data_IF_387481992733
#
_entry.id   IF_387481992733
#
_cell.length_a   1.000
_cell.length_b   1.000
_cell.length_c   1.000
_cell.angle_alpha   90.00
_cell.angle_beta   90.00
_cell.angle_gamma   90.00
#
_symmetry.space_group_name_H-M   'P 1'
#
loop_
_entity.id
_entity.type
_entity.pdbx_description
1 polymer ?
#
# COMPACT_ATOMS: atom_id res chain seq x y z
N UNK A 1 -9.77 40.73 -12.51
CA UNK A 1 -10.61 39.53 -12.70
C UNK A 1 -10.43 38.63 -11.14
N UNK A 2 -11.81 37.96 -11.35
CA UNK A 2 -12.39 37.63 -10.21
C UNK A 2 -11.66 35.91 -10.05
N UNK A 3 -10.60 35.90 -9.45
CA UNK A 3 -10.24 34.34 -8.98
C UNK A 3 -11.31 33.49 -9.35
N UNK A 4 -11.23 32.55 -9.78
CA UNK A 4 -11.95 31.11 -9.58
C UNK A 4 -12.19 30.82 -7.77
N UNK A 5 -12.95 29.82 -7.84
CA UNK A 5 -13.54 29.54 -6.88
C UNK A 5 -12.19 28.22 -6.63
N UNK A 6 -12.11 27.26 -7.97
CA UNK A 6 -10.57 26.69 -7.47
C UNK A 6 -9.17 27.43 -7.57
N UNK A 7 -8.99 28.17 -8.00
CA UNK A 7 -7.95 29.34 -7.44
C UNK A 7 -8.16 29.80 -6.39
N UNK A 8 -8.74 29.89 -5.22
CA UNK A 8 -8.70 30.43 -4.19
C UNK A 8 -8.13 29.13 -3.55
N UNK A 9 -8.66 27.60 -3.74
CA UNK A 9 -8.33 26.38 -2.94
C UNK A 9 -7.24 26.06 -2.95
N UNK A 10 -6.26 26.44 -4.51
CA UNK A 10 -5.10 26.12 -4.72
C UNK A 10 -4.02 26.90 -4.20
N UNK A 11 -4.67 28.19 -3.69
CA UNK A 11 -3.59 29.00 -3.55
C UNK A 11 -3.05 28.63 -2.41
N UNK A 12 -4.41 28.42 -1.04
CA UNK A 12 -4.30 28.05 0.14
C UNK A 12 -3.41 26.98 0.41
N UNK A 13 -3.46 25.87 -0.57
CA UNK A 13 -3.18 24.91 -0.27
C UNK A 13 -1.19 25.34 -0.73
N UNK A 14 -1.40 25.99 -1.71
CA UNK A 14 0.25 26.29 -1.85
C UNK A 14 0.67 26.92 -0.61
N UNK A 15 -0.30 27.86 -0.03
CA UNK A 15 0.14 28.52 0.92
C UNK A 15 0.72 28.25 2.38
N UNK A 16 -0.41 27.33 2.79
CA UNK A 16 0.01 25.92 3.74
C UNK A 16 0.56 24.76 4.19
N UNK A 17 0.79 24.24 2.86
CA UNK A 17 0.75 22.78 2.18
C UNK A 17 2.40 22.45 1.94
N UNK A 18 2.79 21.53 2.75
CA UNK A 18 4.39 21.37 2.29
C UNK A 18 4.44 20.69 0.67
N UNK A 19 5.09 21.67 -0.21
CA UNK A 19 5.54 21.49 -1.44
C UNK A 19 5.73 19.87 -2.25
N UNK A 20 5.32 18.68 -1.73
CA UNK A 20 6.11 17.27 -1.80
C UNK A 20 5.16 16.51 -2.71
N UNK A 21 4.30 17.21 -3.19
CA UNK A 21 3.15 16.95 -4.39
C UNK A 21 3.11 17.89 -5.44
N UNK A 22 2.62 17.34 -6.49
CA UNK A 22 2.00 18.31 -8.14
C UNK A 22 0.77 17.87 -8.13
N UNK A 23 -0.27 18.33 -7.35
CA UNK A 23 -1.53 17.65 -7.89
C UNK A 23 -1.84 18.17 -9.03
N UNK A 24 -2.92 17.98 -10.04
CA UNK A 24 -3.76 18.24 -11.01
C UNK A 24 -4.46 19.69 -10.25
N UNK A 25 -4.45 20.46 -11.18
CA UNK A 25 -5.06 21.61 -10.77
C UNK A 25 -6.68 21.89 -11.45
N UNK A 26 -7.09 20.69 -10.17
CA UNK A 26 -8.76 20.19 -9.98
C UNK A 26 -8.69 20.51 -8.48
N UNK A 27 -9.71 20.67 -8.07
CA UNK A 27 -10.16 20.63 -7.10
C UNK A 27 -11.71 19.85 -6.62
N UNK A 28 -11.38 18.88 -6.25
CA UNK A 28 -12.63 18.11 -6.36
C UNK A 28 -13.72 18.27 -4.74
N UNK A 29 -15.06 17.82 -5.11
CA UNK A 29 -15.31 18.26 -3.86
C UNK A 29 -16.43 17.19 -3.33
N UNK A 30 -17.04 16.40 -4.89
CA UNK A 30 -17.76 15.55 -4.52
C UNK A 30 -17.50 13.82 -5.45
N UNK A 31 -17.89 13.02 -4.47
CA UNK A 31 -17.79 11.85 -5.73
C UNK A 31 -18.37 10.88 -5.20
N UNK A 32 -19.10 10.23 -6.57
CA UNK A 32 -20.21 9.16 -6.68
C UNK A 32 -19.85 8.08 -7.42
N UNK A 33 -20.13 6.62 -7.48
CA UNK A 33 -19.48 5.95 -8.27
C UNK A 33 -18.36 6.03 -8.63
N UNK A 34 -18.23 5.84 -10.17
CA UNK A 34 -16.86 6.33 -10.89
C UNK A 34 -16.70 7.57 -11.13
N UNK A 35 -17.34 8.41 -10.94
CA UNK A 35 -17.43 9.98 -11.27
C UNK A 35 -17.35 11.18 -10.02
N UNK A 36 -16.79 11.99 -10.36
CA UNK A 36 -16.24 12.94 -9.80
C UNK A 36 -16.79 14.33 -10.04
N UNK A 37 -16.94 15.32 -8.91
CA UNK A 37 -17.10 16.84 -9.16
C UNK A 37 -16.11 17.89 -8.40
N UNK A 38 -16.04 18.62 -9.24
CA UNK A 38 -15.03 19.96 -8.78
C UNK A 38 -15.95 20.72 -7.94
N UNK A 39 -15.80 21.57 -7.81
CA UNK A 39 -16.13 22.98 -6.70
C UNK A 39 -16.93 23.78 -7.81
N UNK A 40 -16.46 23.84 -8.87
CA UNK A 40 -17.02 24.66 -9.93
C UNK A 40 -18.41 23.59 -10.52
N UNK A 41 -18.50 22.83 -10.45
CA UNK A 41 -19.92 21.72 -10.72
C UNK A 41 -19.68 20.95 -11.97
N UNK A 42 -18.25 20.76 -12.76
CA UNK A 42 -17.54 19.94 -13.94
C UNK A 42 -17.69 18.82 -13.66
N UNK A 43 -18.15 17.95 -14.59
CA UNK A 43 -18.14 16.67 -13.68
C UNK A 43 -17.17 15.78 -14.72
N UNK A 44 -16.74 14.87 -13.71
CA UNK A 44 -15.18 14.05 -14.48
C UNK A 44 -15.42 12.49 -14.41
N UNK A 45 -14.89 11.14 -15.00
CA UNK A 45 -14.85 9.81 -14.86
C UNK A 45 -13.38 9.80 -14.13
N UNK A 46 -13.48 9.74 -13.04
CA UNK A 46 -12.58 8.81 -12.32
C UNK A 46 -11.60 7.77 -12.94
N UNK A 47 -10.87 7.95 -13.62
CA UNK A 47 -9.69 6.73 -14.07
C UNK A 47 -8.80 6.57 -13.09
N UNK A 48 -8.09 7.19 -12.29
CA UNK A 48 -7.71 7.03 -11.18
C UNK A 48 -7.43 6.18 -10.08
N UNK A 49 -9.51 6.63 -9.14
CA UNK A 49 -9.73 5.62 -8.90
C UNK A 49 -8.37 5.39 -7.08
N UNK A 50 -8.18 6.69 -6.60
CA UNK A 50 -7.47 6.54 -5.51
C UNK A 50 -6.28 5.57 -5.32
N UNK A 51 -5.60 4.97 -6.81
CA UNK A 51 -4.95 4.20 -7.16
C UNK A 51 -5.38 2.50 -6.78
N UNK A 52 -6.65 2.20 -7.12
CA UNK A 52 -7.71 1.51 -6.84
C UNK A 52 -7.80 1.00 -5.43
N UNK A 53 -7.92 2.11 -4.79
CA UNK A 53 -8.55 2.26 -3.23
C UNK A 53 -9.92 2.54 -3.30
N UNK A 54 -10.63 3.00 -4.53
CA UNK A 54 -11.98 3.27 -4.47
C UNK A 54 -12.37 2.05 -5.82
N UNK A 55 -12.47 0.77 -5.25
CA UNK A 55 -12.69 0.03 -6.20
C UNK A 55 -14.02 -0.36 -6.55
N UNK A 56 -14.61 -0.24 -5.01
CA UNK A 56 -16.32 -0.02 -5.14
C UNK A 56 -17.26 1.35 -5.52
N UNK A 57 -16.03 2.01 -5.94
CA UNK A 57 -17.03 3.55 -6.73
C UNK A 57 -16.84 4.43 -5.50
N UNK A 58 -16.89 5.77 -5.83
CA UNK A 58 -17.01 7.03 -4.28
C UNK A 58 -18.64 6.95 -3.92
N UNK A 59 -18.17 7.08 -2.52
CA UNK A 59 -19.90 7.05 -1.42
C UNK A 59 -20.37 6.11 -1.39
N UNK A 60 -19.57 4.58 -1.72
CA UNK A 60 -20.88 3.32 -2.02
C UNK A 60 -21.86 3.41 -0.81
N UNK A 61 -23.17 3.44 -0.88
CA UNK A 61 -24.31 3.59 0.01
C UNK A 61 -24.29 2.30 1.35
N UNK A 62 -23.81 1.25 0.66
CA UNK A 62 -23.40 0.16 1.85
C UNK A 62 -22.61 0.81 2.86
N UNK A 63 -21.21 0.80 2.36
CA UNK A 63 -20.45 1.05 2.94
C UNK A 63 -20.73 2.62 3.83
N UNK A 64 -21.23 3.78 3.48
CA UNK A 64 -21.59 4.87 4.08
C UNK A 64 -22.74 4.48 5.27
N UNK A 65 -23.67 3.26 4.97
CA UNK A 65 -24.07 3.50 5.93
C UNK A 65 -24.09 2.04 6.73
N UNK A 66 -22.94 1.20 7.06
CA UNK A 66 -22.03 0.86 7.77
C UNK A 66 -21.50 1.45 8.47
N UNK A 67 -20.61 2.40 8.15
CA UNK A 67 -19.33 3.38 8.52
C UNK A 67 -20.45 4.28 9.73
N UNK A 68 -21.54 4.85 9.55
CA UNK A 68 -22.47 5.27 9.89
C UNK A 68 -23.30 4.63 10.81
N UNK A 69 -23.66 3.52 11.11
CA UNK A 69 -24.30 2.70 12.08
C UNK A 69 -22.71 2.67 13.03
N UNK A 70 -22.18 2.07 12.35
CA UNK A 70 -21.20 1.58 13.88
C UNK A 70 -20.49 2.67 14.30
N UNK A 71 -20.16 3.87 13.75
CA UNK A 71 -19.41 5.56 14.41
C UNK A 71 -20.23 5.72 15.45
N UNK A 72 -21.67 4.94 15.36
CA UNK A 72 -22.63 5.70 16.60
C UNK A 72 -22.82 4.73 17.66
N UNK A 73 -21.69 3.36 17.33
CA UNK A 73 -21.67 2.47 18.37
C UNK A 73 -20.67 2.84 19.34
N UNK A 74 -19.56 2.47 18.51
CA UNK A 74 -18.15 2.42 18.75
C UNK A 74 -17.02 2.80 17.81
N UNK A 75 -16.74 4.03 17.77
CA UNK A 75 -15.92 4.05 17.08
C UNK A 75 -14.29 3.95 16.78
N UNK A 76 -13.76 4.29 17.70
CA UNK A 76 -12.22 3.73 18.41
C UNK A 76 -12.61 3.10 19.85
N UNK A 77 -11.24 2.09 19.60
CA UNK A 77 -11.02 1.69 21.17
C UNK A 77 -9.47 1.35 21.16
N UNK A 78 -9.05 1.17 22.37
CA UNK A 78 -7.58 0.11 22.33
C UNK A 78 -7.30 -1.09 21.86
N UNK A 79 -6.50 -1.54 21.14
CA UNK A 79 -6.30 -2.83 21.18
C UNK A 79 -6.58 -3.61 22.52
N UNK A 80 -5.77 -2.89 23.40
CA UNK A 80 -6.34 -3.60 24.84
C UNK A 80 -7.76 -4.13 25.51
N UNK A 81 -8.71 -3.81 24.30
CA UNK A 81 -10.20 -4.75 24.39
C UNK A 81 -10.45 -5.63 23.37
N UNK A 82 -10.80 -6.25 23.35
CA UNK A 82 -11.57 -7.30 22.18
C UNK A 82 -12.66 -6.74 21.63
N UNK A 83 -13.06 -6.35 20.64
CA UNK A 83 -14.19 -5.88 19.96
C UNK A 83 -15.21 -6.83 19.44
N UNK A 84 -16.45 -7.05 18.83
CA UNK A 84 -17.21 -7.43 18.39
C UNK A 84 -16.99 -7.71 16.30
N UNK A 85 -16.66 -6.42 16.30
CA UNK A 85 -16.34 -6.09 14.75
C UNK A 85 -14.66 -6.78 14.19
N UNK A 86 -14.30 -6.09 15.33
CA UNK A 86 -12.69 -7.00 14.80
C UNK A 86 -12.61 -8.20 14.81
N UNK A 87 -13.05 -8.93 15.61
CA UNK A 87 -12.76 -10.33 15.99
C UNK A 87 -13.77 -11.17 14.41
N UNK A 88 -15.05 -10.76 14.35
CA UNK A 88 -15.84 -10.88 12.82
C UNK A 88 -15.02 -10.40 11.52
N UNK A 89 -14.11 -9.50 11.68
CA UNK A 89 -12.86 -9.34 10.81
C UNK A 89 -12.03 -10.22 10.26
N UNK A 90 -11.77 -10.24 11.40
CA UNK A 90 -10.16 -11.26 11.23
C UNK A 90 -10.53 -12.68 10.98
N UNK A 91 -12.04 -13.31 11.03
CA UNK A 91 -12.45 -14.41 10.72
C UNK A 91 -12.97 -14.47 9.28
N UNK A 92 -13.11 -13.69 8.99
CA UNK A 92 -13.84 -13.54 7.60
C UNK A 92 -12.56 -13.51 6.84
N UNK A 93 -11.75 -12.50 7.21
CA UNK A 93 -10.43 -12.53 6.45
C UNK A 93 -9.47 -13.77 6.28
N UNK A 94 -9.62 -14.48 7.52
CA UNK A 94 -8.80 -15.84 7.77
C UNK A 94 -9.33 -16.85 6.50
N UNK A 95 -10.58 -16.63 6.32
CA UNK A 95 -11.57 -17.68 5.83
C UNK A 95 -11.25 -17.09 4.26
N UNK A 96 -11.32 -16.38 3.58
CA UNK A 96 -10.85 -15.75 2.49
C UNK A 96 -9.87 -16.06 1.72
N UNK A 97 -8.65 -15.73 2.71
CA UNK A 97 -7.34 -15.57 3.03
C UNK A 97 -6.81 -17.17 2.46
N UNK A 98 -7.23 -17.66 3.07
CA UNK A 98 -6.82 -19.36 3.42
C UNK A 98 -5.70 -18.97 4.61
N UNK A 99 -5.63 -18.23 5.45
CA UNK A 99 -4.61 -18.33 6.16
C UNK A 99 -5.03 -18.38 7.73
N UNK A 100 -4.75 -19.18 8.44
CA UNK A 100 -4.65 -19.57 10.20
C UNK A 100 -5.32 -18.30 11.00
N UNK A 101 -3.66 -17.35 10.39
CA UNK A 101 -3.35 -15.92 11.27
C UNK A 101 -3.57 -14.73 10.67
N UNK A 102 -4.29 -13.61 10.92
CA UNK A 102 -4.28 -12.19 10.50
C UNK A 102 -3.59 -11.40 10.89
N UNK A 103 -2.58 -10.03 10.68
CA UNK A 103 -2.09 -9.20 11.68
C UNK A 103 -2.39 -8.17 11.08
N UNK A 104 -3.87 -7.39 11.37
CA UNK A 104 -3.74 -5.80 10.88
C UNK A 104 -2.71 -4.93 10.83
N UNK A 105 -2.17 -3.78 10.24
CA UNK A 105 -1.93 -2.56 10.34
C UNK A 105 -2.92 -1.05 9.91
N UNK A 106 -2.82 -0.09 10.19
CA UNK A 106 -3.40 0.95 9.45
C UNK A 106 -2.88 1.62 8.17
N UNK A 107 -1.98 1.45 7.60
CA UNK A 107 -1.70 1.81 6.18
C UNK A 107 -0.63 -0.11 5.60
N UNK A 108 -0.59 0.69 4.29
CA UNK A 108 0.36 -0.30 3.54
C UNK A 108 2.00 -0.37 4.31
N UNK A 109 2.36 0.67 4.09
CA UNK A 109 3.86 0.89 4.90
C UNK A 109 3.83 0.26 6.29
N UNK A 110 2.78 0.63 6.88
CA UNK A 110 2.95 0.06 8.15
C UNK A 110 3.20 -1.96 8.16
N UNK A 111 2.00 -2.23 7.45
CA UNK A 111 1.95 -3.65 6.95
C UNK A 111 3.19 -4.36 6.35
N UNK A 112 3.92 -3.45 5.67
CA UNK A 112 4.94 -4.01 4.77
C UNK A 112 6.27 -3.82 6.26
N UNK A 113 6.35 -2.93 7.23
CA UNK A 113 7.61 -2.59 7.94
C UNK A 113 7.46 -3.82 8.79
N UNK A 114 6.27 -4.36 9.24
CA UNK A 114 5.45 -5.36 9.89
C UNK A 114 6.21 -6.95 9.42
N UNK A 115 5.74 -7.08 8.56
CA UNK A 115 6.38 -8.15 7.77
C UNK A 115 7.58 -8.11 7.58
N UNK A 116 8.68 -7.01 6.95
CA UNK A 116 10.12 -7.36 7.28
C UNK A 116 10.67 -7.31 8.42
N UNK A 117 10.00 -7.24 9.83
CA UNK A 117 10.34 -7.42 11.21
C UNK A 117 9.94 -8.96 11.10
N UNK A 118 8.45 -9.86 10.80
CA UNK A 118 8.55 -10.52 11.55
C UNK A 118 8.83 -11.87 10.41
N UNK A 119 9.44 -11.46 9.07
CA UNK A 119 10.57 -12.18 7.97
C UNK A 119 11.66 -12.49 8.91
N UNK A 120 12.33 -11.19 9.15
CA UNK A 120 13.51 -11.52 10.34
C UNK A 120 13.59 -12.39 11.44
N UNK A 121 12.74 -12.12 12.05
CA UNK A 121 12.57 -13.11 13.22
C UNK A 121 12.44 -14.51 12.95
N UNK A 122 11.48 -14.74 11.99
CA UNK A 122 11.32 -15.99 11.62
C UNK A 122 12.53 -16.71 11.42
N UNK A 123 13.16 -15.92 10.54
CA UNK A 123 14.28 -16.21 9.67
C UNK A 123 15.75 -16.57 11.48
N UNK A 124 15.67 -16.05 11.85
CA UNK A 124 16.55 -15.79 13.21
C UNK A 124 16.24 -17.08 14.16
N UNK A 125 15.01 -17.31 14.24
CA UNK A 125 14.12 -17.52 16.04
C UNK A 125 13.71 -19.35 15.29
N UNK A 126 13.50 -19.36 14.08
CA UNK A 126 13.28 -20.67 13.34
C UNK A 126 13.78 -21.13 12.63
N UNK A 127 14.28 -20.77 11.26
CA UNK A 127 15.55 -20.97 10.21
C UNK A 127 17.00 -21.28 10.90
N UNK A 128 16.94 -20.37 12.05
CA UNK A 128 18.45 -20.32 12.82
C UNK A 128 19.70 -19.65 11.84
N UNK A 129 18.91 -18.72 11.20
CA UNK A 129 19.78 -17.53 10.34
C UNK A 129 20.75 -17.12 11.63
N UNK A 130 22.09 -16.59 11.35
CA UNK A 130 22.73 -15.78 12.27
C UNK A 130 22.25 -14.74 12.17
N UNK A 131 22.75 -14.02 13.44
CA UNK A 131 21.66 -12.63 13.80
C UNK A 131 22.73 -12.06 12.71
N UNK A 132 21.67 -10.43 12.45
CA UNK A 132 21.81 -9.57 11.49
C UNK A 132 22.53 -10.08 10.03
N UNK A 133 22.03 -11.40 9.49
CA UNK A 133 22.33 -11.79 8.32
C UNK A 133 20.98 -12.25 7.38
N UNK A 134 20.20 -11.91 7.91
CA UNK A 134 18.78 -12.26 7.56
C UNK A 134 18.49 -11.04 6.61
N UNK A 135 18.68 -11.48 4.91
CA UNK A 135 18.43 -11.10 3.77
C UNK A 135 16.91 -11.19 3.21
N UNK A 136 16.32 -10.28 3.01
CA UNK A 136 14.90 -10.22 1.94
C UNK A 136 15.18 -9.46 0.71
N UNK A 137 14.43 -10.59 -0.10
CA UNK A 137 14.39 -10.10 -1.56
C UNK A 137 13.11 -9.00 -1.64
N UNK A 138 13.28 -8.39 -3.01
CA UNK A 138 12.19 -7.07 -3.21
C UNK A 138 12.43 -7.30 -4.58
N UNK A 139 10.90 -7.14 -5.04
CA UNK A 139 11.19 -6.83 -6.53
C UNK A 139 12.01 -5.76 -7.65
N UNK A 140 12.48 -5.25 -8.32
CA UNK A 140 12.75 -4.37 -9.17
C UNK A 140 11.69 -3.79 -9.61
N UNK A 141 11.29 -2.52 -9.50
CA UNK A 141 9.99 -1.40 -10.37
C UNK A 141 9.03 -1.61 -8.86
N UNK A 142 9.19 -2.06 -7.33
CA UNK A 142 8.42 -1.93 -6.72
C UNK A 142 7.79 -0.50 -6.21
N UNK A 143 6.65 -0.21 -5.38
CA UNK A 143 6.16 0.60 -4.29
C UNK A 143 5.86 -0.05 -3.29
N UNK A 144 6.32 -0.09 -1.80
CA UNK A 144 5.74 -0.58 -1.02
C UNK A 144 5.84 0.80 0.33
N UNK A 145 6.08 1.73 -0.51
CA UNK A 145 5.66 3.13 0.68
C UNK A 145 6.91 3.97 0.49
N UNK A 146 6.94 4.51 1.67
CA UNK A 146 8.49 6.17 1.54
C UNK A 146 8.83 6.23 2.97
N UNK A 147 8.76 4.94 4.55
CA UNK A 147 9.21 5.02 5.34
C UNK A 147 10.99 4.50 5.25
N UNK A 148 11.55 4.73 6.16
CA UNK A 148 12.78 5.01 6.00
C UNK A 148 13.63 3.30 5.72
N UNK A 149 13.07 2.60 6.07
CA UNK A 149 13.39 1.24 5.99
C UNK A 149 13.08 0.55 4.45
N UNK A 150 11.71 1.69 4.14
CA UNK A 150 11.30 1.25 2.71
C UNK A 150 11.82 1.25 1.51
N UNK A 151 12.12 2.68 1.71
CA UNK A 151 12.84 3.58 0.72
C UNK A 151 14.61 2.92 0.65
N UNK A 152 15.13 2.52 1.59
CA UNK A 152 16.19 1.12 1.38
C UNK A 152 16.29 0.49 0.17
N UNK A 153 15.55 -0.18 -0.36
CA UNK A 153 15.19 -1.21 -1.61
C UNK A 153 14.34 -0.50 -2.42
N UNK A 154 13.96 1.02 -2.62
CA UNK A 154 13.16 1.13 -3.55
C UNK A 154 14.02 1.15 -4.95
N UNK A 155 13.55 0.45 -6.55
CA UNK A 155 14.14 0.78 -7.36
C UNK A 155 13.87 2.26 -7.75
N UNK A 156 13.28 3.46 -7.67
CA UNK A 156 13.62 5.10 -8.02
C UNK A 156 14.34 5.58 -7.27
N UNK A 157 15.51 6.27 -7.53
CA UNK A 157 15.99 6.86 -7.21
C UNK A 157 15.74 8.65 -6.48
N UNK A 158 14.27 8.64 -6.89
CA UNK A 158 13.56 9.66 -6.40
C UNK A 158 13.03 9.61 -5.27
N UNK A 159 13.05 8.44 -4.71
CA UNK A 159 12.86 7.87 -3.33
C UNK A 159 13.77 7.89 -2.53
N UNK A 160 15.12 7.69 -3.01
CA UNK A 160 16.32 7.29 -2.09
C UNK A 160 16.95 8.57 -1.88
N UNK A 161 16.89 9.65 -3.06
CA UNK A 161 18.23 10.67 -3.05
C UNK A 161 17.89 11.17 -1.73
N UNK A 162 19.39 11.66 -0.83
CA UNK A 162 19.15 12.52 0.55
C UNK A 162 18.58 12.06 1.41
N UNK A 163 18.20 10.77 1.75
CA UNK A 163 17.58 9.86 2.65
C UNK A 163 18.18 8.65 3.58
N UNK A 164 19.49 8.55 2.80
CA UNK A 164 20.13 7.52 3.95
C UNK A 164 20.57 8.28 4.96
N UNK A 165 21.18 7.39 5.71
CA UNK A 165 21.72 6.00 5.77
C UNK A 165 20.61 5.18 5.19
N UNK A 166 20.66 3.93 4.75
CA UNK A 166 20.05 2.92 4.47
C UNK A 166 19.61 1.35 4.95
N UNK A 167 18.78 1.23 5.13
CA UNK A 167 18.98 -0.09 6.05
C UNK A 167 18.92 -1.08 5.25
N UNK A 168 20.33 -1.98 5.86
CA UNK A 168 20.92 -3.48 5.45
C UNK A 168 19.58 -4.24 4.88
N UNK A 169 20.46 -5.41 4.64
CA UNK A 169 19.55 -6.66 4.24
C UNK A 169 18.67 -6.69 3.37
N UNK A 170 18.66 -5.70 2.25
CA UNK A 170 17.84 -6.13 1.70
C UNK A 170 18.53 -6.37 -0.04
N UNK A 171 17.98 -7.45 -0.98
CA UNK A 171 18.66 -7.69 -2.38
C UNK A 171 17.25 -7.03 -3.17
N UNK A 172 17.25 -6.62 -4.42
CA UNK A 172 16.52 -6.76 -5.57
C UNK A 172 17.00 -7.54 -6.84
N UNK A 173 15.78 -8.42 -6.98
CA UNK A 173 15.17 -9.14 -8.54
C UNK A 173 14.54 -8.75 -9.43
N UNK A 174 14.64 -8.93 -10.56
CA UNK A 174 13.85 -8.57 -11.92
C UNK A 174 12.66 -9.36 -11.65
N UNK A 175 11.50 -8.47 -11.81
CA UNK A 175 10.14 -9.31 -12.14
C UNK A 175 9.57 -10.02 -13.60
N UNK A 176 9.34 -11.45 -13.14
CA UNK A 176 8.98 -12.00 -14.44
C UNK A 176 8.28 -11.31 -15.83
N UNK A 177 8.79 -11.13 -16.71
CA UNK A 177 8.02 -10.31 -17.74
C UNK A 177 8.74 -8.72 -18.06
N UNK A 178 9.90 -8.21 -16.95
CA UNK A 178 11.06 -7.67 -17.66
C UNK A 178 12.00 -8.06 -17.75
N UNK A 179 12.49 -9.26 -18.01
CA UNK A 179 13.33 -9.65 -17.63
C UNK A 179 13.44 -9.95 -20.15
N UNK A 180 14.31 -9.87 -20.48
CA UNK A 180 14.64 -10.34 -21.83
C UNK A 180 15.41 -11.62 -22.16
N UNK A 181 14.57 -12.21 -21.59
CA UNK A 181 15.25 -13.71 -21.76
C UNK A 181 14.75 -14.23 -22.93
N UNK A 182 13.23 -13.83 -23.35
CA UNK A 182 12.79 -14.90 -24.52
C UNK A 182 11.79 -15.58 -24.60
N UNK A 183 12.40 -16.76 -23.05
CA UNK A 183 11.06 -17.25 -22.79
C UNK A 183 11.48 -17.77 -21.55
N UNK A 184 10.34 -18.35 -20.53
CA UNK A 184 9.97 -18.82 -19.57
C UNK A 184 11.15 -20.12 -18.99
N UNK A 185 11.37 -20.60 -20.02
CA UNK A 185 11.77 -21.84 -19.68
C UNK A 185 13.62 -21.56 -19.44
N UNK A 186 13.97 -20.26 -19.63
CA UNK A 186 15.02 -20.14 -19.84
C UNK A 186 15.47 -18.64 -19.05
N UNK A 187 14.19 -18.17 -18.11
CA UNK A 187 14.57 -16.89 -17.19
C UNK A 187 15.14 -17.30 -15.50
N UNK A 188 16.39 -16.60 -15.65
CA UNK A 188 17.32 -16.93 -14.62
C UNK A 188 16.44 -15.87 -13.47
N UNK A 189 15.40 -15.13 -14.21
CA UNK A 189 14.51 -14.64 -12.40
C UNK A 189 13.78 -15.82 -12.59
N UNK A 190 13.15 -16.54 -12.82
CA UNK A 190 12.37 -17.77 -12.22
C UNK A 190 12.63 -18.61 -11.28
N UNK A 191 14.24 -18.76 -11.46
CA UNK A 191 14.83 -19.67 -10.22
C UNK A 191 14.80 -18.55 -9.02
N UNK A 192 15.24 -17.58 -9.20
CA UNK A 192 15.01 -16.45 -7.94
C UNK A 192 14.12 -16.41 -7.69
N UNK A 193 12.57 -15.94 -8.52
CA UNK A 193 11.24 -15.90 -8.32
C UNK A 193 10.52 -17.29 -7.60
N UNK A 194 11.06 -18.83 -7.90
CA UNK A 194 11.23 -19.81 -6.69
C UNK A 194 11.35 -19.37 -5.28
N UNK A 195 11.96 -18.58 -5.23
CA UNK A 195 12.35 -18.21 -3.67
C UNK A 195 11.32 -16.92 -3.45
N UNK A 196 10.57 -16.79 -4.08
CA UNK A 196 9.38 -15.23 -3.53
C UNK A 196 8.18 -16.10 -3.37
N UNK A 197 8.26 -17.05 -3.28
CA UNK A 197 6.80 -17.84 -3.02
C UNK A 197 6.37 -17.28 -1.71
N UNK A 198 7.19 -16.11 -1.04
CA UNK A 198 6.68 -15.74 0.25
C UNK A 198 6.19 -14.22 -0.01
N UNK A 199 6.46 -13.52 -1.35
CA UNK A 199 5.87 -12.50 -1.62
C UNK A 199 4.67 -12.68 -3.01
N UNK A 200 3.75 -12.12 -2.41
CA UNK A 200 2.69 -12.20 -3.59
C UNK A 200 2.73 -11.27 -5.11
N UNK A 201 2.51 -11.44 -5.79
CA UNK A 201 2.91 -10.51 -7.19
C UNK A 201 1.97 -9.54 -6.97
N UNK A 202 2.23 -8.54 -5.97
CA UNK A 202 1.41 -7.29 -6.58
C UNK A 202 1.92 -6.63 -8.49
N UNK A 203 0.42 -6.99 -8.84
CA UNK A 203 0.18 -6.14 -10.09
C UNK A 203 0.90 -5.18 -10.07
N UNK A 204 1.53 -4.68 -11.82
CA UNK A 204 2.15 -3.32 -11.86
C UNK A 204 1.10 -1.92 -11.65
N UNK A 205 1.26 -1.21 -11.17
CA UNK A 205 0.11 -0.18 -10.33
C UNK A 205 -0.82 -0.51 -9.28
N UNK A 206 -1.37 -1.44 -8.79
CA UNK A 206 -1.95 -1.74 -7.51
C UNK A 206 -1.07 -1.13 -6.09
N UNK A 207 -1.47 -0.64 -5.22
CA UNK A 207 -1.05 -0.24 -4.19
C UNK A 207 -1.86 -1.09 -3.46
N UNK A 208 -1.41 -2.84 -3.24
CA UNK A 208 -2.32 -3.35 -2.45
C UNK A 208 -1.80 -3.35 -0.99
N UNK A 209 -2.59 -3.59 -0.10
CA UNK A 209 -2.51 -3.94 0.95
C UNK A 209 -1.56 -5.21 0.94
N UNK A 210 -0.17 -5.11 1.58
CA UNK A 210 0.70 -6.18 1.27
C UNK A 210 0.06 -7.36 2.62
N UNK A 211 -0.74 -8.33 2.13
CA UNK A 211 -0.48 -9.81 3.17
C UNK A 211 0.34 -10.45 2.64
N UNK A 212 1.27 -10.31 3.43
CA UNK A 212 2.29 -11.20 3.91
C UNK A 212 1.57 -12.89 4.53
N UNK A 213 1.96 -13.74 3.56
CA UNK A 213 1.66 -14.95 4.08
C UNK A 213 3.19 -15.85 4.26
N UNK A 214 3.32 -15.94 5.39
CA UNK A 214 4.28 -17.25 6.52
C UNK A 214 3.62 -18.40 6.09
N UNK A 215 4.22 -19.47 5.57
CA UNK A 215 4.27 -20.64 5.35
C UNK A 215 5.04 -21.31 6.07
#
# INVERSE_FOLDING_TARGET
MSSSLQDNYIKKESLYGAQNYSPLSVVIEQGEGAYLWDVDGNKYLDMVSAYSAVSHGHSHPELIKTLQSQSTKLAITSRAFYTEPFATFLEKLSNISGFESVLTMNTGAEAVETSIKAARRWGYFSKGIPEDNAEIIVANGNFHGRTTTIVSFSSDSSYKDGFGPFTPGFKTADYCGSCHCGSIENCLSIESLSLIHISEPTRLGMISYAVFCLK
#
